data_IF_839763957596
#
_entry.id   IF_839763957596
#
_cell.length_a   1.000
_cell.length_b   1.000
_cell.length_c   1.000
_cell.angle_alpha   90.00
_cell.angle_beta   90.00
_cell.angle_gamma   90.00
#
_symmetry.space_group_name_H-M   'P 1'
#
loop_
_entity.id
_entity.type
_entity.pdbx_description
1 polymer ?
#
# COMPACT_ATOMS: atom_id res chain seq x y z
N UNK A 1 23.86 6.83 -23.29
CA UNK A 1 23.07 6.50 -22.24
C UNK A 1 22.45 8.21 -21.84
N UNK A 2 21.27 8.33 -21.40
CA UNK A 2 21.06 10.25 -21.04
C UNK A 2 21.00 10.07 -19.77
N UNK A 3 21.51 10.47 -18.96
CA UNK A 3 21.06 10.62 -16.92
C UNK A 3 19.92 11.57 -17.16
N UNK A 4 18.94 11.59 -16.60
CA UNK A 4 17.99 12.03 -16.15
C UNK A 4 18.18 12.67 -15.03
N UNK A 5 18.34 14.46 -15.23
CA UNK A 5 18.24 14.88 -13.62
C UNK A 5 17.28 15.23 -13.39
N UNK A 6 17.15 15.04 -11.93
CA UNK A 6 16.31 15.19 -10.88
C UNK A 6 16.04 17.00 -10.97
N UNK A 7 15.34 17.41 -11.48
CA UNK A 7 15.23 19.03 -10.95
C UNK A 7 14.23 19.35 -10.32
N UNK A 8 15.17 20.33 -8.98
CA UNK A 8 14.12 20.52 -7.89
C UNK A 8 13.03 20.77 -8.55
N UNK A 9 11.57 20.88 -7.24
CA UNK A 9 10.92 22.03 -6.67
C UNK A 9 11.03 22.71 -5.26
N UNK A 10 11.50 23.47 -4.98
CA UNK A 10 11.57 24.24 -4.11
C UNK A 10 11.00 25.16 -3.63
N UNK A 11 9.63 24.73 -2.72
CA UNK A 11 8.90 25.65 -1.51
C UNK A 11 9.18 24.85 -0.54
N UNK A 12 10.22 25.17 0.56
CA UNK A 12 9.94 25.09 2.15
C UNK A 12 9.70 23.44 2.61
N UNK A 13 10.66 23.01 2.00
CA UNK A 13 10.20 20.91 1.96
C UNK A 13 11.31 20.83 2.55
N UNK A 14 11.22 20.15 4.05
CA UNK A 14 11.94 19.52 5.02
C UNK A 14 12.54 18.19 3.58
N UNK A 15 13.39 18.18 3.18
CA UNK A 15 14.25 16.73 2.83
C UNK A 15 14.04 15.65 3.75
N UNK A 16 12.96 14.58 3.61
CA UNK A 16 12.60 13.77 4.61
C UNK A 16 13.49 12.26 4.21
N UNK A 17 14.50 12.77 4.80
CA UNK A 17 15.91 11.54 4.92
C UNK A 17 14.90 10.26 4.87
N UNK A 18 15.04 9.05 3.77
CA UNK A 18 14.71 7.59 4.14
C UNK A 18 15.58 6.94 4.86
N UNK A 19 15.32 6.79 6.12
CA UNK A 19 15.82 5.65 7.17
C UNK A 19 15.68 4.10 6.64
N UNK A 20 16.78 3.55 7.02
CA UNK A 20 16.18 2.05 6.53
C UNK A 20 16.55 1.20 8.08
N UNK A 21 15.74 0.28 8.53
CA UNK A 21 15.54 -0.50 9.22
C UNK A 21 15.87 -1.94 8.49
N UNK A 22 15.78 -3.25 10.04
CA UNK A 22 15.50 -4.66 10.17
C UNK A 22 14.87 -5.23 11.11
N UNK A 23 13.91 -5.82 10.24
CA UNK A 23 12.61 -6.09 10.38
C UNK A 23 12.52 -7.48 10.46
N UNK A 24 12.83 -7.90 12.06
CA UNK A 24 12.62 -9.53 12.22
C UNK A 24 11.79 -10.30 12.64
N UNK A 25 10.75 -10.81 11.91
CA UNK A 25 9.55 -11.46 12.26
C UNK A 25 9.49 -12.92 12.52
N UNK A 26 8.92 -13.51 13.15
CA UNK A 26 8.70 -15.04 13.97
C UNK A 26 7.68 -15.23 13.75
N UNK A 27 7.98 -16.64 13.46
CA UNK A 27 6.38 -17.29 13.34
C UNK A 27 6.42 -19.11 13.14
N UNK A 28 6.20 -19.65 13.90
CA UNK A 28 6.41 -21.55 14.36
C UNK A 28 7.53 -21.67 14.42
N UNK A 29 8.39 -20.78 15.27
CA UNK A 29 9.61 -20.85 15.52
C UNK A 29 10.55 -20.87 14.22
N UNK A 30 10.37 -20.27 13.61
CA UNK A 30 10.77 -19.65 12.26
C UNK A 30 10.78 -18.09 12.16
N UNK A 31 12.50 -17.81 11.53
CA UNK A 31 12.65 -16.23 11.65
C UNK A 31 12.67 -16.13 10.13
N UNK A 32 12.69 -14.75 9.79
CA UNK A 32 12.68 -14.00 8.86
C UNK A 32 13.37 -12.60 8.69
N UNK A 33 14.24 -12.05 8.08
CA UNK A 33 14.57 -10.73 7.50
C UNK A 33 14.60 -10.11 6.82
N UNK A 34 13.40 -9.23 7.39
CA UNK A 34 13.58 -7.62 5.81
C UNK A 34 13.85 -6.60 5.98
N UNK A 35 14.64 -5.99 5.10
CA UNK A 35 15.09 -4.58 4.85
C UNK A 35 13.57 -3.77 4.86
N UNK A 36 13.35 -2.67 5.47
CA UNK A 36 12.00 -1.45 6.10
C UNK A 36 13.08 -0.31 5.32
N UNK A 37 12.36 0.77 4.74
CA UNK A 37 12.80 1.50 4.14
C UNK A 37 11.35 3.07 4.54
N UNK A 38 11.72 3.80 5.76
CA UNK A 38 10.85 4.61 6.28
C UNK A 38 11.02 5.92 6.53
N UNK A 39 10.25 6.75 6.81
CA UNK A 39 10.38 8.37 6.77
C UNK A 39 10.72 8.01 8.17
N UNK A 40 10.31 8.02 8.96
CA UNK A 40 10.93 7.93 10.75
C UNK A 40 10.71 7.18 11.17
N UNK A 41 10.88 6.55 12.47
CA UNK A 41 10.56 5.60 13.48
C UNK A 41 9.54 5.32 13.34
N UNK A 42 8.05 6.36 13.92
CA UNK A 42 7.19 5.85 14.07
C UNK A 42 6.62 5.30 12.21
N UNK A 43 6.97 5.56 11.32
CA UNK A 43 6.46 5.22 10.23
C UNK A 43 6.82 3.67 10.08
N UNK A 44 8.36 3.57 10.49
CA UNK A 44 8.85 1.95 10.35
C UNK A 44 8.12 1.32 11.73
N UNK A 45 7.35 1.45 12.12
CA UNK A 45 6.78 0.86 13.04
C UNK A 45 5.35 1.06 12.63
N UNK A 46 5.04 1.40 11.95
CA UNK A 46 3.39 1.39 11.27
C UNK A 46 3.40 0.33 10.21
N UNK A 47 4.91 0.46 9.48
CA UNK A 47 5.10 -0.48 8.51
C UNK A 47 5.45 -1.84 9.10
N UNK A 48 5.96 -1.82 10.31
CA UNK A 48 6.31 -3.58 10.83
C UNK A 48 4.81 -3.96 11.60
N UNK A 49 4.07 -3.12 11.83
CA UNK A 49 2.75 -3.85 12.10
C UNK A 49 2.05 -4.38 11.10
N UNK A 50 1.92 -3.37 10.20
CA UNK A 50 1.33 -3.71 8.67
C UNK A 50 1.66 -5.22 7.94
N UNK A 51 2.95 -5.54 7.95
CA UNK A 51 3.97 -6.28 7.83
C UNK A 51 3.63 -7.65 8.26
N UNK A 52 3.50 -7.41 9.81
CA UNK A 52 3.36 -8.64 10.56
C UNK A 52 2.40 -9.09 10.33
N UNK A 53 0.77 -7.83 10.63
CA UNK A 53 -0.47 -8.62 10.01
C UNK A 53 -0.15 -9.09 8.68
N UNK A 54 0.09 -9.09 7.70
CA UNK A 54 0.39 -9.28 6.30
C UNK A 54 0.62 -11.00 6.14
N UNK A 55 1.95 -11.15 6.93
CA UNK A 55 2.44 -12.36 7.20
C UNK A 55 2.01 -13.02 8.34
N UNK A 56 1.16 -12.16 9.26
CA UNK A 56 0.52 -13.27 10.45
C UNK A 56 1.51 -13.83 11.47
N UNK A 57 2.33 -12.93 11.42
CA UNK A 57 3.47 -13.20 12.32
C UNK A 57 2.99 -12.96 13.90
N UNK A 58 3.94 -14.15 14.70
CA UNK A 58 3.16 -14.04 16.12
C UNK A 58 3.98 -13.15 17.11
N UNK A 59 5.06 -12.44 16.63
CA UNK A 59 6.67 -11.31 17.23
C UNK A 59 6.99 -10.99 16.08
N UNK A 60 7.45 -9.63 16.06
CA UNK A 60 8.43 -8.72 15.25
C UNK A 60 9.31 -7.81 16.57
N UNK A 61 10.60 -7.61 15.71
CA UNK A 61 11.74 -7.02 16.20
C UNK A 61 12.34 -6.00 15.30
N UNK A 62 12.06 -4.84 15.40
CA UNK A 62 12.64 -3.42 14.53
C UNK A 62 14.09 -3.10 15.35
N UNK A 63 15.16 -3.31 14.29
CA UNK A 63 16.55 -2.43 14.99
C UNK A 63 16.53 -1.58 13.70
N UNK A 64 18.02 -0.74 13.92
CA UNK A 64 18.29 -0.47 12.87
C UNK A 64 19.13 -0.48 12.02
N UNK A 65 19.39 0.10 10.62
CA UNK A 65 20.33 -0.69 9.56
C UNK A 65 19.56 -1.14 8.65
N UNK A 66 20.50 -1.35 7.12
CA UNK A 66 20.50 -1.92 6.10
C UNK A 66 20.15 -3.60 6.40
N UNK A 67 19.17 -3.67 6.03
CA UNK A 67 18.79 -5.20 5.87
C UNK A 67 19.07 -5.85 4.50
N UNK A 68 19.10 -6.91 3.93
CA UNK A 68 18.80 -7.53 2.66
C UNK A 68 17.57 -7.03 1.93
N UNK A 69 17.53 -6.24 0.85
CA UNK A 69 16.44 -6.08 0.41
C UNK A 69 16.12 -6.88 -0.61
N UNK A 70 14.55 -7.58 -0.10
CA UNK A 70 14.12 -9.06 -0.86
C UNK A 70 13.09 -8.35 -1.53
N UNK A 71 12.43 -9.08 -2.88
CA UNK A 71 11.00 -8.97 -3.57
C UNK A 71 10.24 -8.41 -2.56
N UNK A 72 10.02 -9.50 -1.58
CA UNK A 72 9.12 -9.49 -0.32
C UNK A 72 9.16 -7.24 -0.01
N UNK A 73 10.71 -7.14 0.96
CA UNK A 73 10.73 -5.95 1.03
C UNK A 73 10.59 -4.49 0.33
N UNK A 74 10.93 -4.75 -1.34
CA UNK A 74 10.31 -3.92 -2.07
C UNK A 74 9.50 -3.65 -2.05
N UNK A 75 8.01 -4.85 -2.00
CA UNK A 75 6.38 -4.82 -2.65
C UNK A 75 6.31 -3.89 -1.05
N UNK A 76 6.63 -4.21 0.35
CA UNK A 76 6.14 -3.48 1.55
C UNK A 76 6.57 -2.28 1.18
N UNK A 77 7.69 -1.99 0.72
CA UNK A 77 7.98 -0.20 0.97
C UNK A 77 7.42 0.31 -0.31
N UNK A 78 6.68 -0.17 -0.95
CA UNK A 78 6.01 0.45 -2.13
C UNK A 78 4.66 0.79 -1.57
N UNK A 79 4.25 -0.27 -1.25
CA UNK A 79 2.87 -0.15 -0.24
C UNK A 79 3.05 0.91 0.86
N UNK A 80 4.01 0.88 1.69
CA UNK A 80 4.54 1.75 2.28
C UNK A 80 4.36 3.54 2.38
N UNK A 81 5.26 3.34 0.69
CA UNK A 81 4.97 4.96 0.40
C UNK A 81 4.03 4.76 -0.96
N UNK A 82 2.83 3.85 -0.79
CA UNK A 82 1.75 4.06 -2.06
C UNK A 82 2.67 4.68 -3.61
N UNK A 83 3.64 3.62 -3.76
CA UNK A 83 4.39 4.19 -5.23
C UNK A 83 3.41 3.08 -5.86
N UNK A 84 2.49 2.84 -6.55
CA UNK A 84 1.55 2.63 -7.60
C UNK A 84 1.15 3.75 -8.43
N UNK A 85 0.98 3.55 -10.10
CA UNK A 85 -0.20 3.45 -10.74
C UNK A 85 -1.27 3.56 -10.80
N UNK A 86 -2.46 3.48 -10.93
CA UNK A 86 -3.59 2.73 -11.14
C UNK A 86 -3.97 2.65 -12.64
N UNK A 87 -2.87 2.88 -12.99
CA UNK A 87 -2.88 3.24 -14.89
C UNK A 87 -1.47 1.84 -15.24
N UNK A 88 -0.86 1.79 -14.55
CA UNK A 88 0.29 0.67 -15.12
C UNK A 88 0.24 -0.48 -13.87
N UNK A 89 1.10 -1.24 -14.56
CA UNK A 89 0.78 -2.64 -14.17
C UNK A 89 1.99 -2.88 -13.16
N UNK A 90 2.07 -3.52 -11.64
CA UNK A 90 3.24 -3.59 -11.25
C UNK A 90 3.11 -5.49 -10.82
N UNK A 91 4.64 -6.00 -12.19
CA UNK A 91 4.43 -7.09 -11.92
C UNK A 91 5.45 -7.77 -10.55
N UNK A 92 5.41 -9.01 -10.62
CA UNK A 92 5.70 -9.80 -9.54
C UNK A 92 6.93 -10.22 -10.47
N UNK A 93 8.02 -10.12 -10.18
CA UNK A 93 9.33 -10.60 -10.65
C UNK A 93 9.90 -12.45 -9.13
N UNK A 94 8.96 -12.72 -8.66
CA UNK A 94 8.64 -13.68 -8.25
C UNK A 94 8.62 -14.98 -8.11
N UNK A 95 8.03 -16.59 -7.60
CA UNK A 95 7.59 -17.45 -7.95
C UNK A 95 6.19 -17.28 -8.04
N UNK A 96 5.68 -18.19 -8.84
CA UNK A 96 4.56 -18.51 -9.33
C UNK A 96 4.19 -19.59 -9.00
N UNK A 97 2.62 -19.85 -8.87
CA UNK A 97 2.29 -21.14 -8.13
C UNK A 97 0.76 -21.35 -9.52
N UNK A 98 0.25 -22.02 -10.25
CA UNK A 98 -0.79 -22.20 -10.98
C UNK A 98 -0.34 -20.70 -11.75
N UNK A 99 -0.12 -19.85 -12.22
CA UNK A 99 0.46 -18.77 -12.97
C UNK A 99 -0.21 -17.80 -11.85
N UNK A 100 -0.16 -17.94 -10.52
CA UNK A 100 -0.83 -16.89 -9.52
C UNK A 100 0.77 -16.14 -8.77
N UNK A 101 1.21 -15.19 -8.85
CA UNK A 101 2.11 -14.70 -7.80
C UNK A 101 2.29 -14.91 -6.29
N UNK A 102 3.46 -15.66 -6.06
CA UNK A 102 3.45 -16.45 -4.38
C UNK A 102 5.20 -16.38 -4.21
N UNK A 103 4.90 -16.57 -3.36
CA UNK A 103 6.27 -15.94 -2.14
C UNK A 103 6.71 -17.69 -1.09
N UNK A 104 7.19 -17.33 -1.08
CA UNK A 104 7.81 -19.14 0.52
C UNK A 104 8.28 -17.96 1.66
N UNK A 105 7.98 -18.09 2.80
CA UNK A 105 8.23 -17.29 4.09
C UNK A 105 7.40 -18.00 5.17
N UNK A 106 8.40 -18.25 6.16
CA UNK A 106 8.44 -19.27 7.16
C UNK A 106 7.88 -20.87 6.97
N UNK A 107 8.42 -21.22 5.49
CA UNK A 107 8.47 -22.50 5.04
C UNK A 107 6.91 -23.15 4.64
N UNK A 108 6.38 -21.92 4.61
CA UNK A 108 5.01 -22.11 3.68
C UNK A 108 5.09 -20.92 2.53
N UNK A 109 4.21 -21.28 1.53
CA UNK A 109 3.66 -20.95 0.71
C UNK A 109 2.60 -20.14 0.38
N UNK A 110 3.00 -18.95 0.54
CA UNK A 110 2.15 -17.27 0.57
C UNK A 110 1.86 -16.44 -0.99
N UNK A 111 0.37 -16.38 -1.16
CA UNK A 111 -0.39 -15.61 -2.26
C UNK A 111 0.39 -14.14 -2.38
N UNK A 112 1.03 -13.53 -3.04
CA UNK A 112 1.13 -12.01 -3.29
C UNK A 112 -0.34 -11.19 -2.97
N UNK A 113 -1.34 -11.66 -3.52
CA UNK A 113 -2.62 -10.24 -3.24
C UNK A 113 -2.94 -10.67 -2.28
N UNK A 114 -3.35 -11.87 -1.50
CA UNK A 114 -3.12 -12.19 0.49
C UNK A 114 -2.82 -11.78 1.26
N UNK A 115 -1.30 -11.42 0.72
CA UNK A 115 -0.46 -10.64 1.72
C UNK A 115 -0.25 -9.41 1.57
N UNK A 116 -0.76 -8.93 0.50
CA UNK A 116 -1.18 -6.72 0.26
C UNK A 116 -2.33 -7.01 0.65
N UNK A 117 -3.48 -7.45 0.91
CA UNK A 117 -4.89 -7.41 1.49
C UNK A 117 -4.45 -7.22 3.27
N UNK A 118 -4.01 -8.33 3.64
CA UNK A 118 -2.97 -8.43 5.11
C UNK A 118 -2.79 -6.86 5.63
N UNK A 119 -1.55 -6.68 4.86
CA UNK A 119 -1.07 -5.54 4.79
C UNK A 119 -1.91 -4.31 5.21
N UNK A 120 -2.96 -4.14 3.78
CA UNK A 120 -3.52 -2.47 3.71
C UNK A 120 -5.26 -3.32 4.86
N UNK A 121 -5.01 -3.98 5.97
CA UNK A 121 -6.34 -4.09 7.00
C UNK A 121 -7.47 -4.60 5.65
N UNK A 122 -7.34 -5.05 4.67
CA UNK A 122 -8.66 -5.29 4.19
C UNK A 122 -9.16 -6.68 4.86
N UNK A 123 -10.37 -6.71 5.75
CA UNK A 123 -10.92 -7.95 5.87
C UNK A 123 -12.01 -8.47 5.14
N UNK A 124 -11.13 -9.53 4.13
CA UNK A 124 -12.26 -10.47 2.93
C UNK A 124 -11.83 -11.63 3.08
N UNK A 125 -13.03 -12.47 3.14
CA UNK A 125 -12.80 -14.01 2.77
C UNK A 125 -12.69 -14.46 1.29
N UNK A 126 -11.84 -14.33 0.80
CA UNK A 126 -11.66 -15.71 -0.24
C UNK A 126 -11.59 -14.24 -1.40
N UNK A 127 -10.83 -14.36 -1.89
CA UNK A 127 -10.43 -14.30 -3.38
C UNK A 127 -10.93 -12.87 -4.13
N UNK A 128 -9.67 -12.16 -4.29
CA UNK A 128 -9.33 -10.97 -5.15
C UNK A 128 -8.78 -11.10 -6.89
N UNK A 129 -9.38 -11.24 -7.81
CA UNK A 129 -9.54 -10.94 -9.05
C UNK A 129 -8.29 -9.98 -9.31
N UNK A 130 -7.29 -10.21 -10.13
CA UNK A 130 -7.19 -9.10 -10.71
C UNK A 130 -7.84 -8.40 -12.08
N UNK A 131 -8.16 -7.43 -12.14
CA UNK A 131 -8.77 -6.88 -12.66
C UNK A 131 -8.09 -6.43 -14.40
N UNK A 132 -6.93 -6.48 -14.33
CA UNK A 132 -6.05 -6.02 -15.12
C UNK A 132 -5.98 -7.54 -16.41
N UNK A 133 -5.61 -7.46 -17.50
CA UNK A 133 -5.50 -8.80 -18.47
C UNK A 133 -4.36 -9.47 -18.03
N UNK A 134 -3.01 -8.75 -16.94
CA UNK A 134 -1.66 -9.68 -17.02
C UNK A 134 -1.68 -10.21 -15.51
N UNK A 135 -1.86 -11.63 -15.61
CA UNK A 135 -1.79 -12.20 -14.49
C UNK A 135 -0.19 -12.11 -13.23
N UNK A 136 0.45 -11.41 -13.76
CA UNK A 136 1.89 -11.45 -12.98
C UNK A 136 1.62 -9.56 -12.13
N UNK A 137 0.38 -9.06 -12.48
CA UNK A 137 0.28 -7.66 -11.89
C UNK A 137 0.21 -8.28 -10.34
N UNK A 138 0.38 -7.43 -9.49
CA UNK A 138 0.30 -7.64 -8.06
C UNK A 138 -0.08 -5.74 -7.76
N UNK A 139 -0.76 -4.71 -8.79
CA UNK A 139 -0.83 -3.67 -7.94
C UNK A 139 -2.05 -3.73 -7.40
N UNK A 140 -2.25 -3.00 -5.92
CA UNK A 140 -3.28 -3.13 -5.31
C UNK A 140 -4.50 -2.45 -6.11
N UNK A 141 -4.18 -1.51 -6.99
CA UNK A 141 -5.59 -0.91 -7.60
C UNK A 141 -6.17 -1.25 -8.91
N UNK A 142 -5.43 -2.73 -9.02
CA UNK A 142 -5.99 -3.67 -10.32
C UNK A 142 -6.73 -4.60 -9.59
N UNK A 143 -7.14 -4.74 -7.81
CA UNK A 143 -7.61 -5.70 -7.22
C UNK A 143 -9.01 -5.39 -7.68
N UNK A 144 -9.86 -6.47 -8.18
CA UNK A 144 -11.12 -6.70 -7.66
C UNK A 144 -12.20 -7.57 -6.41
N UNK A 145 -12.73 -6.60 -5.69
CA UNK A 145 -13.04 -7.58 -4.58
C UNK A 145 -14.75 -8.56 -5.06
N UNK A 146 -14.81 -9.57 -4.86
CA UNK A 146 -16.15 -10.23 -5.34
C UNK A 146 -17.24 -10.10 -4.23
N UNK A 147 -16.92 -10.08 -2.91
CA UNK A 147 -17.67 -9.94 -2.09
C UNK A 147 -18.66 -8.58 -2.18
N UNK A 148 -20.19 -8.97 -2.16
CA UNK A 148 -21.34 -8.11 -2.08
C UNK A 148 -20.83 -6.69 -2.22
N UNK A 149 -21.88 -5.88 -2.90
CA UNK A 149 -21.51 -4.14 -3.44
C UNK A 149 -21.45 -3.99 -1.98
N UNK A 150 -20.86 -3.42 -1.56
CA UNK A 150 -20.29 -3.05 0.48
C UNK A 150 -21.24 -1.65 0.33
N UNK A 151 -21.75 -1.83 1.59
CA UNK A 151 -22.57 -0.51 1.82
C UNK A 151 -21.83 0.69 2.80
N UNK A 152 -20.48 0.20 3.36
CA UNK A 152 -19.52 0.57 4.05
C UNK A 152 -17.82 0.24 3.62
N UNK A 153 -17.15 1.03 3.82
CA UNK A 153 -15.86 1.55 3.43
C UNK A 153 -14.77 0.73 4.72
N UNK A 154 -14.22 -0.15 4.84
CA UNK A 154 -13.21 -0.65 6.11
C UNK A 154 -12.10 0.04 6.10
N UNK A 155 -11.54 0.42 7.04
CA UNK A 155 -10.18 1.14 7.16
C UNK A 155 -9.17 0.76 5.74
N UNK A 156 -8.92 -0.19 5.52
CA UNK A 156 -8.03 -0.68 4.31
C UNK A 156 -8.68 -0.21 2.94
N UNK A 157 -9.97 -0.14 2.91
CA UNK A 157 -10.60 0.36 2.12
C UNK A 157 -10.82 1.81 1.65
N UNK A 158 -10.44 2.75 2.87
CA UNK A 158 -10.14 4.16 3.03
C UNK A 158 -9.16 4.60 2.81
N UNK A 159 -8.22 3.79 3.33
CA UNK A 159 -6.56 4.27 2.36
C UNK A 159 -6.28 3.65 0.89
N UNK A 160 -7.10 3.09 -0.02
CA UNK A 160 -6.99 2.53 -1.03
C UNK A 160 -8.01 4.14 -1.67
N UNK A 161 -9.41 4.34 -0.75
CA UNK A 161 -10.06 5.97 -1.54
C UNK A 161 -8.98 6.73 -1.85
N UNK A 162 -8.32 7.26 -0.40
CA UNK A 162 -7.70 8.32 -0.34
C UNK A 162 -6.71 8.58 -1.20
N UNK A 163 -5.95 7.49 -1.66
CA UNK A 163 -4.89 7.09 -2.48
C UNK A 163 -5.51 7.33 -3.75
N UNK A 164 -6.81 6.87 -4.43
CA UNK A 164 -6.75 7.00 -5.44
C UNK A 164 -7.28 8.35 -5.90
N UNK A 165 -7.66 8.81 -4.53
CA UNK A 165 -8.03 10.43 -4.72
C UNK A 165 -6.82 11.00 -5.16
N UNK A 166 -6.09 10.91 -4.86
CA UNK A 166 -4.94 11.19 -4.75
C UNK A 166 -4.04 11.58 -5.78
N UNK A 167 -4.01 10.57 -6.67
CA UNK A 167 -3.81 10.52 -8.20
C UNK A 167 -4.56 10.85 -9.32
N UNK A 168 -6.18 11.72 -8.81
CA UNK A 168 -6.81 12.33 -9.23
C UNK A 168 -8.08 11.07 -10.25
N UNK A 169 -7.94 9.72 -9.67
CA UNK A 169 -8.78 9.14 -10.13
C UNK A 169 -10.20 9.64 -9.83
N UNK A 170 -11.46 9.26 -11.23
CA UNK A 170 -12.67 9.64 -11.29
C UNK A 170 -13.37 9.00 -10.15
N UNK A 171 -14.75 9.39 -9.07
CA UNK A 171 -15.25 8.50 -8.00
C UNK A 171 -16.12 7.54 -8.49
N UNK A 172 -16.18 7.85 -10.03
CA UNK A 172 -16.67 6.05 -10.88
C UNK A 172 -15.68 5.02 -10.70
N UNK A 173 -14.63 5.19 -11.15
CA UNK A 173 -13.46 4.59 -11.43
C UNK A 173 -13.36 3.65 -9.74
N UNK A 174 -13.48 4.32 -9.04
CA UNK A 174 -12.99 3.94 -7.36
C UNK A 174 -14.58 2.72 -7.02
N UNK A 175 -15.40 3.57 -7.23
CA UNK A 175 -16.71 3.04 -6.48
C UNK A 175 -16.41 1.58 -7.31
N UNK A 176 -16.43 1.25 -8.89
CA UNK A 176 -16.41 0.26 -9.46
C UNK A 176 -15.06 -0.95 -8.38
N UNK A 177 -13.56 -0.25 -8.53
CA UNK A 177 -12.70 -1.16 -8.12
C UNK A 177 -12.99 -1.62 -6.72
N UNK A 178 -13.17 -0.36 -5.64
CA UNK A 178 -13.91 -1.16 -4.72
C UNK A 178 -15.13 -2.07 -3.98
N UNK A 179 -15.87 -2.08 -5.15
CA UNK A 179 -16.76 -2.87 -5.57
C UNK A 179 -18.07 -2.29 -4.53
N UNK A 180 -18.51 -0.87 -4.48
CA UNK A 180 -19.26 -0.05 -3.79
C UNK A 180 -19.88 0.99 -4.68
N UNK A 181 -21.29 1.61 -3.93
CA UNK A 181 -21.84 2.81 -5.20
C UNK A 181 -21.03 4.37 -4.93
N UNK A 182 -21.69 4.83 -5.30
CA UNK A 182 -20.96 6.06 -5.98
C UNK A 182 -21.11 6.96 -4.89
N UNK A 183 -22.29 6.76 -4.01
CA UNK A 183 -22.47 7.78 -3.30
C UNK A 183 -22.16 7.48 -1.82
N UNK A 184 -21.01 6.16 -1.75
CA UNK A 184 -20.30 5.69 -0.67
C UNK A 184 -18.75 6.68 -0.71
N UNK A 185 -18.78 6.88 -2.07
CA UNK A 185 -17.38 7.62 -2.15
C UNK A 185 -17.44 9.17 -1.65
N UNK A 186 -18.44 9.72 -2.34
CA UNK A 186 -18.92 11.34 -2.09
C UNK A 186 -18.92 11.13 -0.30
N UNK A 187 -19.70 9.97 -0.02
CA UNK A 187 -19.74 10.60 1.50
C UNK A 187 -18.36 10.54 2.51
N UNK A 188 -17.77 9.44 2.30
CA UNK A 188 -16.07 9.23 3.15
C UNK A 188 -15.47 10.40 2.36
N UNK A 189 -15.65 10.74 1.51
CA UNK A 189 -14.87 12.10 1.02
C UNK A 189 -15.07 13.25 1.26
N UNK A 190 -16.60 13.27 1.61
CA UNK A 190 -17.15 14.98 2.71
C UNK A 190 -17.00 14.31 3.95
N UNK A 191 -16.24 13.70 4.76
CA UNK A 191 -15.93 12.93 6.18
C UNK A 191 -14.69 13.22 6.00
N UNK A 192 -13.74 12.46 5.17
CA UNK A 192 -12.57 12.89 5.67
C UNK A 192 -12.11 14.33 5.57
N UNK A 193 -12.80 15.21 5.62
CA UNK A 193 -12.19 16.94 5.72
C UNK A 193 -10.87 17.03 5.47
N UNK A 194 -10.30 16.77 4.28
CA UNK A 194 -9.18 16.89 3.96
C UNK A 194 -9.13 18.84 4.12
N UNK A 195 -8.87 19.43 4.67
CA UNK A 195 -8.39 20.89 5.17
C UNK A 195 -7.43 20.99 3.61
N UNK A 196 -8.39 21.20 2.83
CA UNK A 196 -7.62 22.33 1.51
C UNK A 196 -6.98 23.02 1.98
N UNK A 197 -5.81 23.01 1.97
CA UNK A 197 -4.54 24.05 3.00
C UNK A 197 -4.64 25.11 1.66
N UNK A 198 -5.64 25.85 1.44
CA UNK A 198 -6.04 27.40 0.38
C UNK A 198 -6.78 27.83 1.08
N UNK A 199 -7.56 28.81 2.09
CA UNK A 199 -8.07 29.61 2.05
C UNK A 199 -7.44 31.17 2.71
N UNK A 200 -6.36 31.36 1.98
CA UNK A 200 -6.36 32.52 2.18
C UNK A 200 -6.72 33.89 2.91
N UNK A 201 -6.40 33.90 4.00
CA UNK A 201 -7.65 34.90 5.32
C UNK A 201 -6.92 36.38 4.33
N UNK A 202 -6.97 36.59 3.55
CA UNK A 202 -7.43 38.42 3.17
C UNK A 202 -8.53 38.60 2.72
N UNK A 203 -9.62 39.06 3.95
CA UNK A 203 -10.49 40.22 3.73
C UNK A 203 -10.17 41.29 4.70
N UNK A 204 -8.82 42.11 3.63
CA UNK A 204 -9.07 43.33 4.09
C UNK A 204 -10.62 44.30 4.55
N UNK A 205 -10.57 44.68 5.85
CA UNK A 205 -11.68 45.94 5.67
C UNK A 205 -11.36 46.98 5.76
N UNK A 206 -12.30 47.42 4.41
CA UNK A 206 -12.53 49.24 4.36
C UNK A 206 -13.12 49.47 5.40
#
# INVERSE_FOLDING_TARGET
MPNYSLNKLQSGSQTMSIEYYKLKLVKNNKEIELGVSALDAAHAQGQALDISRSLSAEKFELGYGKAKQTRLSKLYERLAFNDFDHRDCFEWTGSVTNKVPSTYVFGKRYYVRPLILGYLDIERDGVVKNQCKNHMCINPYHNQYLKSRNSKLGSGDLQMLLAFRGQGVSASQIAKALNVHRSTIYRNLKHERISDGSQDYRRSKH
#
